data_IF_145326237771
#
_entry.id   IF_145326237771
#
_cell.length_a   1.000
_cell.length_b   1.000
_cell.length_c   1.000
_cell.angle_alpha   90.00
_cell.angle_beta   90.00
_cell.angle_gamma   90.00
#
_symmetry.space_group_name_H-M   'P 1'
#
loop_
_entity.id
_entity.type
_entity.pdbx_description
1 polymer ?
#
# COMPACT_ATOMS: atom_id res chain seq x y z
N UNK A 1 10.76 -2.48 -13.21
CA UNK A 1 11.31 -0.66 -14.24
C UNK A 1 10.93 -1.14 -15.70
N UNK A 2 9.43 -0.83 -16.38
CA UNK A 2 9.61 -0.57 -17.90
C UNK A 2 8.93 1.05 -17.83
N UNK A 3 9.55 1.70 -18.09
CA UNK A 3 9.74 2.98 -18.49
C UNK A 3 9.93 4.59 -16.92
N UNK A 4 10.30 5.34 -17.45
CA UNK A 4 11.14 5.84 -17.07
C UNK A 4 9.84 7.14 -16.83
N UNK A 5 8.39 7.42 -16.71
CA UNK A 5 8.05 8.40 -16.69
C UNK A 5 6.93 8.50 -15.29
N UNK A 6 6.15 9.48 -15.31
CA UNK A 6 5.90 9.20 -14.19
C UNK A 6 4.70 9.25 -14.30
N UNK A 7 4.42 7.91 -13.29
CA UNK A 7 3.15 7.34 -13.42
C UNK A 7 1.85 8.24 -13.29
N UNK A 8 0.95 8.12 -14.03
CA UNK A 8 -0.39 9.11 -14.33
C UNK A 8 -1.12 8.93 -13.58
N UNK A 9 -1.69 9.83 -12.53
CA UNK A 9 -2.90 9.14 -11.57
C UNK A 9 -3.95 9.66 -12.32
N UNK A 10 -4.69 8.99 -12.70
CA UNK A 10 -6.45 8.80 -13.07
C UNK A 10 -7.04 8.56 -12.26
N UNK A 11 -8.09 9.85 -11.90
CA UNK A 11 -8.70 10.42 -11.01
C UNK A 11 -9.73 10.53 -11.54
N UNK A 12 -10.99 10.06 -10.98
CA UNK A 12 -12.32 10.21 -11.22
C UNK A 12 -13.11 10.28 -10.02
N UNK A 13 -14.00 11.54 -10.23
CA UNK A 13 -14.78 12.01 -9.74
C UNK A 13 -16.33 12.01 -9.88
N UNK A 14 -17.29 12.46 -9.55
CA UNK A 14 -18.85 11.64 -10.20
C UNK A 14 -19.12 12.65 -11.58
N UNK A 15 -18.37 13.44 -12.26
CA UNK A 15 -18.75 14.35 -13.10
C UNK A 15 -17.40 14.55 -13.83
N UNK A 16 -16.06 14.42 -13.54
CA UNK A 16 -15.21 14.36 -14.04
C UNK A 16 -14.25 13.51 -13.90
N UNK A 17 -13.63 12.77 -15.16
CA UNK A 17 -12.26 12.11 -14.76
C UNK A 17 -10.92 13.19 -15.28
N UNK A 18 -9.85 12.95 -14.74
CA UNK A 18 -8.87 13.88 -14.65
C UNK A 18 -7.38 12.84 -14.14
N UNK A 19 -6.59 13.45 -14.94
CA UNK A 19 -4.92 12.67 -14.99
C UNK A 19 -4.28 13.99 -14.36
N UNK A 20 -3.81 13.50 -13.52
CA UNK A 20 -2.64 14.34 -12.64
C UNK A 20 -1.34 13.74 -12.91
N UNK A 21 -0.30 14.32 -13.00
CA UNK A 21 1.03 13.80 -13.22
C UNK A 21 1.76 14.71 -11.52
N UNK A 22 1.76 13.78 -10.47
CA UNK A 22 2.36 14.20 -9.16
C UNK A 22 4.02 14.51 -10.12
N UNK A 23 4.76 15.12 -9.62
CA UNK A 23 6.16 16.00 -8.98
C UNK A 23 6.61 15.14 -7.74
N UNK A 24 7.60 14.42 -7.60
CA UNK A 24 7.74 13.77 -6.60
C UNK A 24 9.08 14.00 -6.25
N UNK A 25 9.67 14.14 -5.38
CA UNK A 25 11.42 14.36 -4.71
C UNK A 25 12.30 12.82 -4.85
N UNK A 26 11.08 11.74 -5.17
CA UNK A 26 11.90 10.18 -5.75
C UNK A 26 10.65 9.70 -6.44
N UNK A 27 10.65 8.46 -6.91
CA UNK A 27 10.06 7.28 -7.43
C UNK A 27 9.74 6.33 -6.58
N UNK A 28 9.39 5.10 -6.83
CA UNK A 28 9.45 3.84 -6.37
C UNK A 28 8.33 3.03 -6.84
N UNK A 29 8.94 1.97 -7.17
CA UNK A 29 8.46 0.88 -8.30
C UNK A 29 8.04 -0.20 -7.26
N UNK A 30 7.65 -0.29 -6.15
CA UNK A 30 7.46 -1.54 -5.23
C UNK A 30 5.89 -0.59 -4.14
N UNK A 31 5.06 -1.18 -3.99
CA UNK A 31 4.01 -0.89 -3.44
C UNK A 31 4.36 -1.13 -1.68
N UNK A 32 5.01 -2.30 -1.25
CA UNK A 32 5.61 -2.19 -0.27
C UNK A 32 6.51 -1.23 0.20
N UNK A 33 7.10 -0.41 -0.19
CA UNK A 33 8.13 0.26 -0.25
C UNK A 33 7.63 1.61 -0.50
N UNK A 34 6.36 2.06 -1.36
CA UNK A 34 5.48 2.62 -1.45
C UNK A 34 4.69 3.42 -0.29
N UNK A 35 4.47 2.28 0.58
CA UNK A 35 2.89 2.35 1.27
C UNK A 35 4.20 2.60 2.97
N UNK A 36 5.23 2.07 3.07
CA UNK A 36 6.64 2.49 4.05
C UNK A 36 6.49 3.81 4.13
N UNK A 37 6.97 4.46 2.74
CA UNK A 37 7.54 5.51 3.14
C UNK A 37 6.12 6.84 3.30
N UNK A 38 5.25 6.35 2.85
CA UNK A 38 3.50 6.79 2.91
C UNK A 38 3.73 7.00 4.45
N UNK A 39 3.85 5.77 5.43
CA UNK A 39 3.40 5.36 6.65
C UNK A 39 4.35 6.67 8.11
N UNK A 40 5.73 6.43 7.06
CA UNK A 40 6.13 7.40 7.61
C UNK A 40 6.26 8.94 7.43
N UNK A 41 5.41 9.69 6.75
CA UNK A 41 5.14 10.69 6.65
C UNK A 41 6.00 11.21 5.21
N UNK A 42 6.93 10.66 4.96
CA UNK A 42 7.76 11.19 3.75
C UNK A 42 7.23 11.57 2.08
N UNK A 43 6.35 10.78 2.51
CA UNK A 43 5.29 10.59 0.76
C UNK A 43 3.85 10.59 0.51
N UNK A 44 3.46 11.11 -0.23
CA UNK A 44 1.66 10.89 -0.45
C UNK A 44 2.02 9.52 -1.93
N UNK A 45 1.26 8.58 -1.97
CA UNK A 45 1.25 7.87 -2.73
C UNK A 45 -0.41 7.72 -3.24
N UNK A 46 -0.75 6.46 -4.22
CA UNK A 46 -1.46 6.38 -5.14
C UNK A 46 -1.55 4.82 -5.13
N UNK A 47 -1.86 4.59 -4.76
CA UNK A 47 -2.34 2.61 -4.22
C UNK A 47 -3.61 2.05 -4.04
N UNK A 48 -3.84 0.58 -3.97
CA UNK A 48 -4.88 0.54 -4.07
C UNK A 48 -5.60 0.61 -2.66
N UNK A 49 -6.90 0.74 -2.31
CA UNK A 49 -7.40 1.05 -1.08
C UNK A 49 -7.49 -0.09 -0.25
N UNK A 50 -8.03 -1.02 -0.86
CA UNK A 50 -7.61 -3.21 -0.46
C UNK A 50 -5.86 -3.48 0.56
N UNK A 51 -5.24 -2.46 -0.08
CA UNK A 51 -3.79 -2.34 0.15
C UNK A 51 -3.60 -1.83 1.60
N UNK A 52 -4.12 -0.63 1.31
CA UNK A 52 -4.01 0.57 2.69
C UNK A 52 -4.99 0.32 3.49
N UNK A 53 -6.10 -0.33 3.62
CA UNK A 53 -7.31 -0.59 4.47
C UNK A 53 -7.05 -0.82 5.94
N UNK A 54 -5.89 -1.62 6.75
CA UNK A 54 -5.16 -1.61 7.46
C UNK A 54 -4.64 -0.44 8.27
N UNK A 55 -4.04 0.40 7.58
CA UNK A 55 -3.45 1.51 8.10
C UNK A 55 -4.39 2.48 8.20
N UNK A 56 -5.34 2.67 7.20
CA UNK A 56 -6.70 3.52 7.24
C UNK A 56 -7.08 3.87 8.49
N UNK A 57 -7.18 2.39 8.63
CA UNK A 57 -8.51 1.65 9.59
C UNK A 57 -7.73 1.99 11.26
N UNK A 58 -6.01 2.12 11.33
CA UNK A 58 -5.55 2.16 12.49
C UNK A 58 -4.93 3.95 12.54
N UNK A 59 -5.46 4.45 11.67
CA UNK A 59 -5.40 5.84 11.79
C UNK A 59 -3.53 6.20 11.28
N UNK A 60 -3.18 5.18 11.08
CA UNK A 60 -1.65 5.56 10.43
C UNK A 60 -1.83 6.42 8.87
N UNK A 61 -2.85 6.28 8.16
CA UNK A 61 -2.41 7.36 6.84
C UNK A 61 -3.96 7.46 6.66
N UNK A 62 -4.23 8.77 6.30
CA UNK A 62 -5.64 9.20 5.79
C UNK A 62 -5.74 9.68 4.56
N UNK A 63 -6.79 9.39 3.68
CA UNK A 63 -7.15 9.84 2.42
C UNK A 63 -6.97 11.08 2.20
N UNK A 64 -5.81 11.41 1.30
CA UNK A 64 -6.25 13.23 1.17
C UNK A 64 -6.85 13.55 -0.13
N UNK A 65 -7.52 12.58 -0.86
CA UNK A 65 -8.50 13.22 -2.15
C UNK A 65 -9.93 12.44 -1.55
N UNK A 66 -10.80 12.19 -0.67
CA UNK A 66 -11.83 11.26 -0.52
C UNK A 66 -13.14 11.22 -1.52
N UNK A 67 -13.13 12.71 -2.10
CA UNK A 67 -14.04 12.73 -3.38
C UNK A 67 -13.56 11.95 -4.68
N UNK A 68 -12.21 11.63 -5.24
CA UNK A 68 -11.44 11.15 -6.02
C UNK A 68 -11.52 9.79 -6.06
N UNK A 69 -11.53 8.63 -7.24
CA UNK A 69 -11.04 7.15 -6.95
C UNK A 69 -10.68 6.55 -8.24
N UNK A 70 -9.72 5.64 -8.33
CA UNK A 70 -9.25 5.28 -9.30
C UNK A 70 -10.07 4.40 -10.12
N UNK A 71 -9.42 4.24 -11.32
CA UNK A 71 -10.60 3.57 -12.15
C UNK A 71 -10.55 2.39 -11.44
N UNK A 72 -11.33 1.54 -11.40
CA UNK A 72 -11.89 -0.14 -11.24
C UNK A 72 -10.76 -0.62 -12.19
N UNK A 73 -9.92 -1.40 -11.55
CA UNK A 73 -8.95 -2.69 -11.82
C UNK A 73 -9.27 -3.67 -11.79
N UNK A 74 -9.58 -4.82 -12.74
CA UNK A 74 -9.76 -6.43 -12.18
C UNK A 74 -8.49 -6.83 -12.24
N UNK A 75 -8.40 -8.11 -11.22
CA UNK A 75 -7.21 -8.73 -10.89
C UNK A 75 -7.90 -9.92 -11.89
N UNK A 76 -6.80 -10.66 -12.19
CA UNK A 76 -6.67 -12.24 -12.93
C UNK A 76 -5.81 -13.19 -12.51
N UNK A 77 -6.41 -14.67 -12.46
CA UNK A 77 -5.44 -15.25 -11.94
C UNK A 77 -5.07 -16.01 -13.78
N UNK A 78 -3.59 -15.67 -14.16
CA UNK A 78 -3.07 -16.41 -15.48
C UNK A 78 -2.92 -17.59 -15.07
N UNK A 79 -2.66 -18.19 -16.20
CA UNK A 79 -2.14 -19.83 -16.07
C UNK A 79 -1.99 -20.30 -17.58
N UNK A 80 -1.26 -21.31 -18.02
CA UNK A 80 -1.01 -21.75 -18.95
C UNK A 80 -2.51 -22.65 -19.56
N UNK A 81 -2.54 -22.35 -20.87
CA UNK A 81 -3.98 -22.86 -21.12
C UNK A 81 -4.12 -24.35 -21.13
N UNK A 82 -2.87 -24.88 -21.34
CA UNK A 82 -3.30 -26.69 -20.92
C UNK A 82 -3.38 -27.03 -19.72
N UNK A 83 -3.47 -26.23 -18.46
CA UNK A 83 -3.63 -26.02 -17.24
C UNK A 83 -5.24 -26.14 -16.96
N UNK A 84 -6.10 -25.62 -17.89
CA UNK A 84 -7.99 -25.78 -17.72
C UNK A 84 -7.93 -26.86 -17.33
N UNK A 85 -7.34 -27.78 -17.42
CA UNK A 85 -7.92 -29.22 -17.68
C UNK A 85 -7.77 -30.38 -15.98
N UNK A 86 -6.82 -29.56 -15.43
CA UNK A 86 -6.58 -29.52 -13.77
C UNK A 86 -7.48 -29.19 -12.96
N UNK A 87 -7.84 -30.88 -11.89
CA UNK A 87 -8.31 -29.95 -10.99
C UNK A 87 -8.23 -29.60 -9.85
N UNK A 88 -6.54 -29.40 -9.43
CA UNK A 88 -6.19 -29.00 -8.19
C UNK A 88 -6.01 -27.30 -8.80
N UNK A 89 -5.45 -26.97 -10.09
CA UNK A 89 -5.36 -25.64 -10.60
C UNK A 89 -6.81 -25.18 -10.56
N UNK A 90 -7.62 -25.52 -11.22
CA UNK A 90 -9.32 -25.02 -11.50
C UNK A 90 -9.62 -24.57 -9.68
N UNK A 91 -9.44 -25.92 -8.87
CA UNK A 91 -9.86 -25.52 -7.55
C UNK A 91 -9.25 -24.83 -6.62
N UNK A 92 -7.84 -24.49 -6.89
CA UNK A 92 -6.87 -23.23 -6.52
C UNK A 92 -7.06 -22.17 -6.78
N UNK A 93 -7.57 -21.72 -8.07
CA UNK A 93 -8.08 -20.25 -8.97
C UNK A 93 -9.55 -19.93 -8.14
N UNK A 94 -10.47 -21.04 -8.01
CA UNK A 94 -11.77 -20.90 -7.42
C UNK A 94 -11.65 -20.57 -6.10
N UNK A 95 -10.44 -21.37 -5.26
CA UNK A 95 -10.59 -20.65 -4.10
C UNK A 95 -9.67 -19.60 -3.33
N UNK A 96 -9.29 -19.23 -4.49
CA UNK A 96 -7.99 -17.97 -3.87
C UNK A 96 -9.12 -16.89 -4.66
N UNK A 97 -10.11 -17.34 -5.52
CA UNK A 97 -10.93 -16.07 -6.29
C UNK A 97 -12.12 -15.79 -5.13
N UNK A 98 -13.01 -16.53 -4.38
CA UNK A 98 -13.35 -16.60 -3.50
C UNK A 98 -13.01 -15.75 -1.86
N UNK A 99 -12.11 -16.28 -2.00
CA UNK A 99 -11.27 -15.76 -0.40
C UNK A 99 -10.20 -14.06 -0.95
N UNK A 100 -10.25 -13.90 -1.52
CA UNK A 100 -9.46 -12.91 -2.14
C UNK A 100 -8.90 -11.57 -1.23
N UNK A 101 -10.69 -11.03 -1.20
CA UNK A 101 -10.42 -10.46 -0.11
C UNK A 101 -10.15 -10.50 1.19
N UNK A 102 -9.89 -12.01 1.62
CA UNK A 102 -9.61 -12.02 3.19
C UNK A 102 -8.16 -12.00 3.71
N UNK A 103 -7.64 -12.59 2.34
CA UNK A 103 -6.01 -12.70 1.99
C UNK A 103 -5.13 -11.66 2.26
N UNK A 104 -5.87 -10.82 1.09
CA UNK A 104 -5.12 -9.25 0.82
C UNK A 104 -5.21 -8.11 1.76
N UNK A 105 -5.98 -8.50 2.43
CA UNK A 105 -6.70 -7.89 3.90
C UNK A 105 -5.96 -7.71 4.73
N UNK A 106 -5.32 -8.66 4.96
CA UNK A 106 -4.25 -9.19 5.75
C UNK A 106 -3.03 -8.77 5.79
N UNK A 107 -2.27 -8.03 6.38
CA UNK A 107 -0.97 -7.09 6.20
C UNK A 107 -0.22 -7.91 6.74
N UNK A 108 -0.05 -9.28 7.37
CA UNK A 108 1.14 -9.97 7.97
C UNK A 108 2.24 -9.37 8.97
N UNK A 109 1.92 -7.97 8.75
CA UNK A 109 2.74 -7.26 9.84
C UNK A 109 1.50 -6.28 11.03
N UNK A 110 2.27 -5.73 12.11
CA UNK A 110 1.96 -4.74 12.77
C UNK A 110 2.20 -3.23 12.84
N UNK A 111 1.34 -2.95 13.11
CA UNK A 111 1.53 -1.17 12.96
C UNK A 111 2.22 -1.05 14.84
N UNK A 112 3.27 0.22 14.54
CA UNK A 112 4.01 0.15 15.88
C UNK A 112 4.70 1.68 15.74
N UNK A 113 4.10 2.61 17.01
CA UNK A 113 4.53 4.12 17.02
C UNK A 113 6.06 4.19 17.96
N UNK A 114 6.51 4.48 17.17
CA UNK A 114 7.94 4.79 17.80
C UNK A 114 7.71 5.85 18.53
N UNK A 115 7.42 5.53 20.10
CA UNK A 115 7.71 6.74 21.40
C UNK A 115 8.81 7.42 20.90
N UNK A 116 9.04 8.77 20.19
CA UNK A 116 10.29 9.83 20.25
C UNK A 116 10.25 10.07 22.15
N UNK A 117 11.19 9.74 22.83
CA UNK A 117 11.50 9.94 23.91
C UNK A 117 12.12 11.42 24.19
N UNK A 118 11.60 12.15 24.59
CA UNK A 118 11.79 13.22 24.63
C UNK A 118 13.41 13.80 25.77
N UNK A 119 14.25 12.94 25.87
CA UNK A 119 15.45 12.74 26.09
C UNK A 119 16.51 13.20 24.81
N UNK A 120 16.20 12.42 23.52
CA UNK A 120 17.62 12.47 23.30
C UNK A 120 17.46 13.68 21.99
N UNK A 121 16.70 14.82 22.02
CA UNK A 121 16.78 16.37 21.51
C UNK A 121 17.80 16.94 21.44
N UNK A 122 18.67 16.14 23.10
CA UNK A 122 19.78 17.50 23.53
C UNK A 122 21.19 16.54 23.61
N UNK A 123 21.01 15.58 22.46
CA UNK A 123 22.60 14.64 22.02
C UNK A 123 22.24 14.48 20.33
N UNK A 124 23.10 15.74 19.82
CA UNK A 124 23.60 15.73 17.73
C UNK A 124 24.56 14.73 18.09
N UNK A 125 24.60 13.85 17.88
CA UNK A 125 25.86 12.57 17.89
C UNK A 125 25.49 11.79 17.23
N UNK A 126 24.93 10.74 16.05
CA UNK A 126 24.10 9.58 15.30
C UNK A 126 24.16 9.00 16.06
N UNK A 127 23.21 8.16 16.17
CA UNK A 127 23.11 6.73 16.89
C UNK A 127 21.64 6.50 16.35
N UNK A 128 21.41 5.26 15.89
CA UNK A 128 20.44 4.03 15.45
C UNK A 128 19.83 4.14 16.25
N UNK A 129 18.18 4.51 16.02
CA UNK A 129 17.15 4.68 16.97
C UNK A 129 17.07 3.05 18.01
N UNK A 130 17.14 3.09 18.76
CA UNK A 130 16.84 2.16 19.83
C UNK A 130 15.52 1.27 19.72
N UNK A 131 15.26 0.24 19.37
CA UNK A 131 13.72 0.07 18.96
C UNK A 131 13.44 -0.75 20.49
N UNK A 132 12.77 0.08 21.69
CA UNK A 132 12.39 -0.60 22.37
C UNK A 132 11.41 -1.57 22.48
N UNK A 133 10.79 -2.96 22.84
CA UNK A 133 10.15 -3.64 22.50
C UNK A 133 8.70 -3.21 23.23
N UNK A 134 8.60 -2.04 23.49
CA UNK A 134 6.59 -1.53 24.04
C UNK A 134 5.69 -0.80 23.39
N UNK A 135 6.31 -0.99 21.84
CA UNK A 135 5.34 -1.14 20.59
C UNK A 135 3.89 -1.60 21.16
N UNK A 136 2.72 -1.02 21.54
CA UNK A 136 1.37 -1.20 21.56
C UNK A 136 1.12 -1.32 20.51
N UNK A 137 0.50 -2.52 20.10
CA UNK A 137 -0.71 -2.51 18.93
C UNK A 137 -1.68 -1.28 18.65
N UNK A 138 -1.74 -0.90 17.82
CA UNK A 138 -2.71 0.55 17.50
C UNK A 138 -3.86 -0.47 17.18
#
# INVERSE_FOLDING_TARGET
>A
MRNSVAERWRLRSDRTLTEAKPIGKFKVNDYWMTKYFTAIGSAISYLPDFFLEYEVAAGALVPVLPEWRSEKRSIFALYPAQRHRSPRVMKFVETVSREFDQVIRYPGYLLVKLQESSEDASRSGGMAPSIERDAQPI
#
